data_IF_323973189677
#
_entry.id   IF_323973189677
#
_cell.length_a   1.000
_cell.length_b   1.000
_cell.length_c   1.000
_cell.angle_alpha   90.00
_cell.angle_beta   90.00
_cell.angle_gamma   90.00
#
_symmetry.space_group_name_H-M   'P 1'
#
loop_
_entity.id
_entity.type
_entity.pdbx_description
1 polymer ?
#
# COMPACT_ATOMS: atom_id res chain seq x y z
N UNK A 1 13.90 6.45 -14.99
CA UNK A 1 13.80 6.61 -14.04
C UNK A 1 12.67 6.90 -13.22
N UNK A 2 12.29 6.01 -12.19
CA UNK A 2 10.75 6.29 -11.95
C UNK A 2 10.99 7.62 -10.70
N UNK A 3 10.18 8.29 -10.29
CA UNK A 3 10.54 9.37 -9.72
C UNK A 3 9.87 8.72 -8.30
N UNK A 4 9.97 9.55 -7.38
CA UNK A 4 10.21 9.71 -5.84
C UNK A 4 8.57 9.24 -5.36
N UNK A 5 7.49 9.91 -6.23
CA UNK A 5 6.01 9.65 -6.19
C UNK A 5 5.59 8.76 -6.94
N UNK A 6 6.22 8.03 -7.49
CA UNK A 6 6.26 6.71 -8.12
C UNK A 6 6.38 5.36 -8.11
N UNK A 7 7.39 5.74 -7.10
CA UNK A 7 8.08 4.48 -6.04
C UNK A 7 6.74 4.69 -5.21
N UNK A 8 6.52 5.65 -4.20
CA UNK A 8 5.62 5.85 -3.31
C UNK A 8 4.18 5.04 -3.34
N UNK A 9 3.75 5.65 -4.67
CA UNK A 9 2.06 4.95 -4.87
C UNK A 9 2.36 3.63 -5.06
N UNK A 10 3.76 3.02 -6.22
CA UNK A 10 3.80 1.73 -6.39
C UNK A 10 3.79 1.11 -4.57
N UNK A 11 4.45 1.14 -4.06
CA UNK A 11 4.95 0.83 -2.25
C UNK A 11 3.71 0.63 -1.88
N UNK A 12 2.64 1.74 -1.75
CA UNK A 12 1.43 1.67 -1.12
C UNK A 12 0.59 0.83 -1.73
N UNK A 13 0.26 0.66 -2.79
CA UNK A 13 -0.62 0.05 -3.86
C UNK A 13 -0.36 -1.35 -3.82
N UNK A 14 0.76 -1.93 -3.49
CA UNK A 14 1.57 -3.59 -3.50
C UNK A 14 0.99 -3.82 -2.33
N UNK A 15 1.48 -2.73 -0.84
CA UNK A 15 0.62 -3.02 0.04
C UNK A 15 -0.87 -3.28 0.12
N UNK A 16 -1.51 -2.42 0.13
CA UNK A 16 -2.99 -2.46 -0.53
C UNK A 16 -3.46 -3.63 -1.00
N UNK A 17 -3.02 -4.30 -2.19
CA UNK A 17 -3.26 -5.61 -2.75
C UNK A 17 -2.90 -6.44 -2.20
N UNK A 18 -1.80 -6.81 -1.31
CA UNK A 18 -1.28 -7.99 -0.05
C UNK A 18 -2.50 -7.67 1.20
N UNK A 19 -3.01 -6.44 1.49
CA UNK A 19 -4.10 -6.34 2.35
C UNK A 19 -5.41 -7.09 1.83
N UNK A 20 -5.68 -6.74 0.86
CA UNK A 20 -6.31 -7.42 0.25
C UNK A 20 -6.63 -9.26 -0.17
N UNK A 21 -5.64 -9.47 -0.54
CA UNK A 21 -5.19 -10.92 -0.72
C UNK A 21 -5.23 -11.25 0.85
N UNK A 22 -4.62 -10.76 1.53
CA UNK A 22 -4.57 -11.58 2.97
C UNK A 22 -6.17 -11.72 3.90
N UNK A 23 -6.83 -10.77 3.39
CA UNK A 23 -8.25 -10.48 4.29
C UNK A 23 -8.94 -11.59 2.98
N UNK A 24 -8.92 -12.54 2.25
CA UNK A 24 -9.55 -13.46 1.57
C UNK A 24 -10.40 -13.10 0.75
N UNK A 25 -10.85 -11.76 0.33
CA UNK A 25 -12.02 -11.23 -0.17
C UNK A 25 -11.78 -11.71 -1.39
N UNK A 26 -12.29 -12.73 -2.00
CA UNK A 26 -12.43 -13.64 -3.41
C UNK A 26 -12.18 -14.87 -3.70
N UNK A 27 -13.10 -15.31 -4.67
CA UNK A 27 -13.07 -16.52 -4.96
C UNK A 27 -11.62 -17.26 -5.16
N UNK A 28 -11.11 -16.87 -5.81
CA UNK A 28 -9.17 -16.59 -5.95
C UNK A 28 -8.53 -17.52 -4.83
N UNK A 29 -9.02 -17.14 -3.45
CA UNK A 29 -8.28 -16.95 -2.35
C UNK A 29 -7.86 -18.43 -1.88
N UNK A 30 -6.81 -18.94 -2.94
CA UNK A 30 -6.41 -20.45 -2.06
C UNK A 30 -5.60 -19.97 -0.79
N UNK A 31 -5.42 -20.80 0.14
CA UNK A 31 -4.94 -20.48 1.59
C UNK A 31 -3.61 -20.25 1.40
N UNK A 32 -2.83 -20.83 -0.22
CA UNK A 32 -1.28 -20.57 -0.32
C UNK A 32 -1.09 -19.22 -0.27
N UNK A 33 -1.56 -18.68 -1.48
CA UNK A 33 -2.30 -17.43 -2.24
C UNK A 33 -2.00 -16.10 -0.63
N UNK A 34 -3.27 -16.94 0.76
CA UNK A 34 -3.29 -16.10 1.79
C UNK A 34 -2.05 -15.85 2.71
N UNK A 35 -1.55 -17.11 2.17
CA UNK A 35 -0.48 -17.07 3.56
C UNK A 35 1.06 -16.24 3.08
N UNK A 36 0.92 -16.34 1.51
CA UNK A 36 2.35 -15.59 1.31
C UNK A 36 1.88 -14.26 1.06
N UNK A 37 0.65 -13.84 0.92
CA UNK A 37 0.60 -12.56 1.28
C UNK A 37 0.50 -11.91 2.72
N UNK A 38 -0.16 -12.54 3.61
CA UNK A 38 0.34 -12.37 5.36
C UNK A 38 1.98 -12.34 5.87
N UNK A 39 2.75 -13.15 4.65
CA UNK A 39 4.27 -13.19 5.07
C UNK A 39 5.45 -12.10 4.47
N UNK A 40 3.93 -11.89 3.57
CA UNK A 40 4.93 -10.29 2.78
C UNK A 40 4.71 -8.81 3.54
N UNK A 41 3.96 -9.23 3.91
CA UNK A 41 3.00 -7.82 4.35
C UNK A 41 3.70 -7.64 6.12
N UNK A 42 4.26 -8.72 6.76
CA UNK A 42 4.97 -8.54 7.60
C UNK A 42 6.03 -7.84 7.62
N UNK A 43 6.78 -7.86 6.14
CA UNK A 43 8.11 -7.15 6.15
C UNK A 43 8.35 -6.05 4.57
N UNK A 44 6.15 -5.70 4.70
CA UNK A 44 6.77 -4.75 3.62
C UNK A 44 6.11 -3.33 4.86
N UNK A 45 7.23 -1.74 4.04
CA UNK A 45 6.89 -1.10 5.40
C UNK A 45 5.37 -0.69 5.26
N UNK A 46 4.66 0.19 6.73
CA UNK A 46 3.38 0.74 6.82
C UNK A 46 3.72 2.03 6.08
N UNK A 47 2.41 2.63 5.65
CA UNK A 47 2.21 3.99 5.58
C UNK A 47 3.53 4.53 6.70
N UNK A 48 2.95 4.55 7.89
CA UNK A 48 3.68 5.45 8.97
C UNK A 48 5.32 5.17 8.59
N UNK A 49 5.63 3.40 8.53
CA UNK A 49 7.17 3.42 7.70
C UNK A 49 7.68 4.38 6.56
N UNK A 50 7.10 4.55 5.72
CA UNK A 50 7.23 5.44 4.40
C UNK A 50 7.22 6.68 4.79
N UNK A 51 6.09 7.35 5.36
CA UNK A 51 6.50 8.49 5.96
C UNK A 51 7.46 9.12 6.84
N UNK A 52 7.67 8.27 7.96
CA UNK A 52 9.12 8.39 8.47
C UNK A 52 10.57 8.38 7.49
N UNK A 53 10.10 7.57 6.54
CA UNK A 53 11.76 7.24 5.67
C UNK A 53 11.53 8.51 4.42
N UNK A 54 10.35 9.10 4.04
CA UNK A 54 10.07 10.01 3.16
C UNK A 54 11.19 11.39 4.26
N UNK A 55 10.69 11.69 5.30
CA UNK A 55 11.29 12.86 6.05
C UNK A 55 12.67 12.80 6.10
N UNK A 56 13.01 11.01 6.02
CA UNK A 56 14.92 10.97 6.14
C UNK A 56 15.16 11.26 4.69
N UNK A 57 14.57 10.48 3.89
CA UNK A 57 15.32 10.35 2.61
C UNK A 57 14.70 11.07 1.40
N UNK A 58 14.09 12.66 1.05
CA UNK A 58 12.45 12.82 0.36
C UNK A 58 13.27 12.66 -1.17
N UNK A 59 14.75 12.67 -1.62
CA UNK A 59 15.43 12.38 -2.60
C UNK A 59 14.51 10.38 -3.08
N UNK A 60 14.32 9.81 -2.37
CA UNK A 60 13.73 8.38 -2.09
C UNK A 60 12.30 8.45 -2.69
N UNK A 61 11.84 9.39 -1.54
CA UNK A 61 9.85 8.75 -1.35
C UNK A 61 10.08 10.39 -1.24
N UNK A 62 8.34 10.37 -1.74
CA UNK A 62 7.74 11.69 -1.74
C UNK A 62 7.02 11.63 -0.35
N UNK A 63 6.31 12.29 0.22
CA UNK A 63 5.44 12.79 0.64
C UNK A 63 4.17 11.93 0.38
N UNK A 64 3.62 10.42 0.89
CA UNK A 64 2.51 10.34 0.30
C UNK A 64 1.38 11.38 0.34
N UNK A 65 1.07 11.57 -0.98
CA UNK A 65 -0.09 12.50 -0.81
C UNK A 65 -1.19 11.72 -0.28
N UNK A 66 -2.13 11.99 0.94
CA UNK A 66 -2.61 11.52 1.67
C UNK A 66 -3.62 10.55 0.94
N UNK A 67 -3.98 9.68 0.73
CA UNK A 67 -4.73 9.25 -0.76
C UNK A 67 -6.05 9.86 -0.01
N UNK A 68 -6.56 10.78 -0.53
CA UNK A 68 -7.68 11.51 -0.41
C UNK A 68 -9.27 10.33 -0.32
N UNK A 69 -9.21 9.47 1.10
CA UNK A 69 -10.55 8.91 0.79
C UNK A 69 -11.68 9.45 0.62
N UNK A 70 -11.71 10.97 0.70
CA UNK A 70 -13.05 11.63 0.70
C UNK A 70 -13.74 11.69 -0.59
N UNK A 71 -13.05 10.80 -1.34
CA UNK A 71 -13.59 10.96 -2.94
C UNK A 71 -14.81 9.94 -3.35
N UNK A 72 -14.71 8.70 -1.86
CA UNK A 72 -15.56 7.57 -2.00
C UNK A 72 -17.37 8.10 -1.56
N UNK A 73 -17.22 8.70 -0.37
CA UNK A 73 -18.67 9.37 0.36
C UNK A 73 -19.38 10.21 -0.35
N UNK A 74 -18.97 10.44 -1.39
CA UNK A 74 -19.75 11.77 -2.19
C UNK A 74 -20.37 10.89 -3.54
N UNK A 75 -20.48 9.53 -3.52
CA UNK A 75 -21.01 9.20 -4.74
C UNK A 75 -21.78 8.08 -4.31
N UNK A 76 -22.43 7.94 -2.79
CA UNK A 76 -23.48 7.29 -2.39
C UNK A 76 -24.70 8.52 -1.24
N UNK A 77 -24.47 9.40 -2.14
CA UNK A 77 -26.03 10.52 -1.55
C UNK A 77 -26.62 10.96 -2.67
#
# INVERSE_FOLDING_TARGET
>A
MSTAEQRTRAVVGARALLATLADGRGPYCADLVRTLAMTLLRHYPSEADIDVSAIALPSLWAEPAQVDTRREHRRRS
#
